data_IF_424743839147
#
_entry.id   IF_424743839147
#
_cell.length_a   1.000
_cell.length_b   1.000
_cell.length_c   1.000
_cell.angle_alpha   90.00
_cell.angle_beta   90.00
_cell.angle_gamma   90.00
#
_symmetry.space_group_name_H-M   'P 1'
#
loop_
_entity.id
_entity.type
_entity.pdbx_description
1 polymer ?
#
# COMPACT_ATOMS: atom_id res chain seq x y z
N UNK A 1 6.56 6.39 -22.61
CA UNK A 1 5.94 5.65 -21.14
C UNK A 1 4.92 6.80 -20.69
N UNK A 2 4.08 6.29 -20.44
CA UNK A 2 2.37 7.10 -19.84
C UNK A 2 3.31 8.30 -19.03
N UNK A 3 3.10 9.40 -19.04
CA UNK A 3 3.78 10.28 -18.02
C UNK A 3 2.58 10.68 -16.93
N UNK A 4 1.79 9.31 -17.04
CA UNK A 4 0.94 9.63 -15.71
C UNK A 4 1.05 9.39 -14.34
N UNK A 5 0.41 9.40 -13.41
CA UNK A 5 0.69 9.60 -12.09
C UNK A 5 -0.65 8.37 -11.57
N UNK A 6 -0.14 7.10 -11.33
CA UNK A 6 -1.14 6.55 -10.36
C UNK A 6 -1.07 7.00 -8.57
N UNK A 7 -2.36 6.83 -8.27
CA UNK A 7 -2.56 7.06 -7.36
C UNK A 7 -3.34 5.75 -7.11
N UNK A 8 -2.68 5.07 -5.58
CA UNK A 8 -3.03 4.63 -5.04
C UNK A 8 -3.93 4.75 -3.42
N UNK A 9 -4.94 4.49 -2.86
CA UNK A 9 -5.41 4.88 -1.96
C UNK A 9 -4.99 3.52 -0.64
N UNK A 10 -4.37 4.33 0.24
CA UNK A 10 -4.13 3.23 1.86
C UNK A 10 -5.15 3.55 2.53
N UNK A 11 -5.98 2.64 2.15
CA UNK A 11 -7.58 3.48 2.65
C UNK A 11 -8.07 3.19 4.34
N UNK A 12 -7.31 2.41 4.94
CA UNK A 12 -7.75 2.04 6.68
C UNK A 12 -6.34 1.57 7.30
N UNK A 13 -5.27 0.73 6.80
CA UNK A 13 -4.44 0.00 7.22
C UNK A 13 -5.35 -0.59 9.02
N UNK A 14 -4.58 -0.56 9.94
CA UNK A 14 -5.08 -1.10 11.13
C UNK A 14 -5.29 0.84 12.26
N UNK A 15 -6.01 1.64 11.12
CA UNK A 15 -5.85 3.08 11.76
C UNK A 15 -7.46 3.14 12.56
N UNK A 16 -7.28 3.53 13.84
CA UNK A 16 -8.61 3.49 14.64
C UNK A 16 -9.04 4.88 14.61
N UNK A 17 -10.27 5.31 14.88
CA UNK A 17 -11.33 6.47 14.59
C UNK A 17 -11.54 7.47 15.60
N UNK A 18 -10.12 7.15 16.19
CA UNK A 18 -9.76 8.15 17.57
C UNK A 18 -9.28 9.48 17.05
N UNK A 19 -8.22 8.88 15.75
CA UNK A 19 -7.94 10.47 15.46
C UNK A 19 -8.27 11.00 13.92
N UNK A 20 -9.53 10.09 13.34
CA UNK A 20 -9.94 10.60 12.35
C UNK A 20 -11.66 10.05 12.10
N UNK A 21 -12.72 10.11 12.32
CA UNK A 21 -13.97 9.14 12.49
C UNK A 21 -14.16 8.88 10.84
N UNK A 22 -13.94 9.16 9.91
CA UNK A 22 -13.67 8.33 8.49
C UNK A 22 -13.11 7.35 8.00
N UNK A 23 -12.37 6.41 9.10
CA UNK A 23 -11.32 5.54 9.19
C UNK A 23 -12.40 4.49 8.48
N UNK A 24 -13.01 3.92 7.15
CA UNK A 24 -13.57 2.54 7.31
C UNK A 24 -13.02 1.44 7.71
N UNK A 25 -14.54 0.36 8.41
CA UNK A 25 -13.74 -0.61 8.61
C UNK A 25 -14.89 -2.03 8.31
N UNK A 26 -16.00 -1.91 7.93
CA UNK A 26 -16.98 -2.68 7.29
C UNK A 26 -16.32 -3.11 5.74
N UNK A 27 -17.26 -3.81 4.96
CA UNK A 27 -16.84 -4.05 3.22
C UNK A 27 -17.57 -2.88 2.86
N UNK A 28 -19.00 -2.67 3.18
CA UNK A 28 -19.58 -1.85 3.30
C UNK A 28 -19.26 -0.19 2.89
N UNK A 29 -18.55 0.17 4.05
CA UNK A 29 -17.76 1.37 4.31
C UNK A 29 -16.70 1.93 3.49
N UNK A 30 -15.66 0.42 3.98
CA UNK A 30 -14.15 0.40 2.77
C UNK A 30 -14.88 0.99 1.05
N UNK A 31 -15.74 -0.66 0.74
CA UNK A 31 -16.04 -0.03 -0.82
C UNK A 31 -16.66 0.87 -0.80
N UNK A 32 -17.80 1.37 -0.20
CA UNK A 32 -18.25 2.84 -0.15
C UNK A 32 -17.30 4.14 -0.61
N UNK A 33 -16.35 4.11 0.12
CA UNK A 33 -15.27 5.06 0.46
C UNK A 33 -14.05 5.07 -1.46
N UNK A 34 -13.97 3.33 -1.35
CA UNK A 34 -13.22 3.34 -2.53
C UNK A 34 -13.69 4.26 -4.43
N UNK A 35 -14.93 3.99 -3.55
CA UNK A 35 -15.96 4.35 -4.88
C UNK A 35 -15.77 5.38 -5.32
N UNK A 36 -15.78 6.23 -4.34
CA UNK A 36 -15.67 7.77 -4.29
C UNK A 36 -14.19 8.33 -4.34
N UNK A 37 -13.41 7.72 -3.44
CA UNK A 37 -11.35 8.10 -4.64
C UNK A 37 -10.97 7.59 -5.64
N UNK A 38 -12.36 6.43 -6.25
CA UNK A 38 -11.87 6.13 -7.70
C UNK A 38 -12.55 7.22 -8.63
N UNK A 39 -13.98 7.94 -7.99
CA UNK A 39 -14.37 9.05 -8.81
C UNK A 39 -13.25 10.09 -8.82
N UNK A 40 -12.72 10.50 -7.70
CA UNK A 40 -11.54 11.57 -7.53
C UNK A 40 -9.91 10.82 -8.71
N UNK A 41 -9.77 9.79 -8.97
CA UNK A 41 -8.57 9.64 -10.02
C UNK A 41 -8.22 8.81 -9.44
N UNK A 42 -8.01 7.77 -7.88
CA UNK A 42 -7.58 6.20 -7.56
C UNK A 42 -7.59 5.52 -8.90
N UNK A 43 -6.54 5.01 -8.90
CA UNK A 43 -6.37 3.55 -9.76
C UNK A 43 -6.12 2.23 -8.63
N UNK A 44 -5.63 2.28 -7.77
CA UNK A 44 -5.90 1.05 -6.71
C UNK A 44 -6.21 1.32 -5.33
N UNK A 45 -6.56 0.16 -5.05
CA UNK A 45 -7.14 0.40 -3.65
C UNK A 45 -6.39 -0.74 -2.56
N UNK A 46 -5.46 -0.33 -1.75
CA UNK A 46 -5.04 -1.21 -0.69
C UNK A 46 -6.42 -0.98 0.22
N UNK A 47 -6.22 -2.00 1.04
CA UNK A 47 -6.80 -1.86 2.29
C UNK A 47 -6.69 -3.49 3.37
N UNK A 48 -7.61 -3.34 4.36
CA UNK A 48 -7.08 -3.80 5.34
C UNK A 48 -8.31 -4.57 6.03
N UNK A 49 -8.98 -6.02 6.04
CA UNK A 49 -9.95 -6.19 7.00
C UNK A 49 -10.05 -6.19 8.02
N UNK A 50 -11.51 -5.53 8.81
CA UNK A 50 -11.62 -5.33 10.13
C UNK A 50 -12.74 -5.77 10.67
N UNK A 51 -13.04 -5.97 12.12
CA UNK A 51 -13.96 -6.21 12.50
C UNK A 51 -15.00 -5.17 12.10
N UNK A 52 -16.04 -5.58 11.68
CA UNK A 52 -17.25 -4.11 11.12
C UNK A 52 -17.59 -3.25 12.33
N UNK A 53 -17.70 -3.78 13.77
CA UNK A 53 -17.97 -3.22 14.71
C UNK A 53 -17.04 -2.32 15.44
N UNK A 54 -15.99 -3.24 15.64
CA UNK A 54 -14.81 -2.44 16.83
C UNK A 54 -13.89 -2.13 16.28
N UNK A 55 -13.82 -1.98 14.58
CA UNK A 55 -12.45 -2.15 13.93
C UNK A 55 -11.19 -2.74 14.19
N UNK A 56 -11.55 -4.06 14.90
CA UNK A 56 -9.68 -4.81 15.24
C UNK A 56 -9.65 -5.40 14.00
N UNK A 57 -8.14 -5.77 14.25
CA UNK A 57 -7.62 -6.46 12.93
C UNK A 57 -8.60 -7.90 12.32
N UNK A 58 -8.68 -8.02 11.19
CA UNK A 58 -9.98 -9.57 10.77
C UNK A 58 -8.61 -9.76 9.41
N UNK A 59 -8.76 -11.45 9.35
CA UNK A 59 -8.09 -12.31 8.45
C UNK A 59 -8.85 -13.07 8.00
N UNK A 60 -10.54 -12.87 7.99
CA UNK A 60 -11.57 -13.42 7.56
C UNK A 60 -11.66 -13.11 6.35
N UNK A 61 -10.93 -14.04 4.74
CA UNK A 61 -11.26 -14.07 3.56
C UNK A 61 -12.52 -13.74 2.97
N UNK A 62 -13.81 -14.06 3.80
CA UNK A 62 -15.30 -13.61 3.20
C UNK A 62 -15.27 -12.08 3.79
N UNK A 63 -14.90 -11.45 5.24
CA UNK A 63 -14.68 -9.87 4.39
C UNK A 63 -13.83 -9.37 3.49
N UNK A 64 -13.05 -9.80 3.02
CA UNK A 64 -12.00 -9.35 1.97
C UNK A 64 -12.69 -9.57 0.41
N UNK A 65 -13.84 -10.85 0.55
CA UNK A 65 -14.28 -11.05 -0.51
C UNK A 65 -15.36 -10.36 -0.82
N UNK A 66 -16.55 -9.68 0.02
CA UNK A 66 -17.36 -8.76 0.00
C UNK A 66 -16.59 -7.54 -0.27
N UNK A 67 -15.33 -6.73 0.19
CA UNK A 67 -15.21 -5.52 -0.15
C UNK A 67 -14.97 -5.74 -1.63
N UNK A 68 -14.38 -6.29 -1.88
CA UNK A 68 -13.77 -7.09 -3.32
C UNK A 68 -14.98 -7.28 -4.59
N UNK A 69 -16.13 -7.69 -4.30
CA UNK A 69 -17.19 -7.84 -4.77
C UNK A 69 -17.87 -6.78 -4.84
N UNK A 70 -18.28 -5.72 -3.69
CA UNK A 70 -18.80 -4.44 -3.50
C UNK A 70 -17.93 -3.38 -4.67
N UNK A 71 -16.57 -2.80 -4.46
CA UNK A 71 -15.58 -2.31 -5.18
C UNK A 71 -15.74 -2.83 -7.36
N UNK A 72 -15.47 -4.16 -6.59
CA UNK A 72 -16.00 -4.35 -8.37
C UNK A 72 -16.89 -4.52 -9.25
N UNK A 73 -18.02 -4.20 -8.68
CA UNK A 73 -19.67 -4.06 -9.06
C UNK A 73 -19.45 -2.74 -9.89
N UNK A 74 -19.00 -1.92 -9.10
CA UNK A 74 -19.44 -0.32 -9.45
C UNK A 74 -18.33 0.37 -10.17
N UNK A 75 -16.95 -0.24 -10.70
CA UNK A 75 -15.77 0.20 -10.65
C UNK A 75 -14.86 -0.81 -11.24
N UNK A 76 -13.41 -0.40 -11.94
CA UNK A 76 -12.65 -1.30 -12.09
C UNK A 76 -11.22 -1.02 -11.65
N UNK A 77 -11.61 -0.66 -10.36
CA UNK A 77 -10.09 -0.06 -9.45
C UNK A 77 -9.62 -1.63 -9.62
N UNK A 78 -7.98 -1.47 -9.12
CA UNK A 78 -6.95 -2.69 -9.09
C UNK A 78 -7.16 -2.93 -6.93
N UNK A 79 -7.50 -4.06 -7.14
CA UNK A 79 -7.79 -4.17 -5.85
C UNK A 79 -6.06 -4.80 -4.85
N UNK A 80 -5.67 -4.46 -4.08
CA UNK A 80 -4.33 -4.79 -3.50
C UNK A 80 -4.95 -5.42 -1.87
N UNK A 81 -5.14 -6.00 -1.15
CA UNK A 81 -5.11 -6.80 0.16
C UNK A 81 -4.09 -6.91 0.75
N UNK A 82 -3.93 -6.64 1.99
CA UNK A 82 -2.79 -6.78 3.10
C UNK A 82 -2.82 -8.43 2.42
N UNK A 83 -1.42 -8.86 3.33
CA UNK A 83 -1.45 -10.20 3.70
C UNK A 83 -1.14 -10.65 5.29
N UNK A 84 -2.29 -9.61 6.33
CA UNK A 84 -1.90 -10.00 7.64
C UNK A 84 -0.80 -9.92 8.18
N UNK A 85 -0.88 -8.87 9.22
CA UNK A 85 0.25 -8.19 9.67
C UNK A 85 0.94 -9.31 10.88
N UNK A 86 1.88 -8.75 11.43
CA UNK A 86 2.92 -9.04 12.45
C UNK A 86 1.90 -10.21 13.52
N UNK A 87 0.71 -9.68 13.61
CA UNK A 87 -0.19 -10.70 14.72
C UNK A 87 -0.70 -11.94 13.85
N UNK A 88 -0.29 -12.45 12.88
CA UNK A 88 -0.33 -13.92 12.34
C UNK A 88 0.77 -14.72 12.66
N UNK A 89 0.04 -16.15 12.77
CA UNK A 89 0.71 -17.09 13.67
C UNK A 89 1.91 -17.82 12.48
N UNK A 90 1.53 -17.32 11.39
CA UNK A 90 2.66 -18.21 10.08
C UNK A 90 2.80 -16.98 9.12
N UNK A 91 3.31 -17.65 8.16
CA UNK A 91 3.84 -17.24 6.49
C UNK A 91 2.25 -17.70 6.29
N UNK A 92 1.77 -19.23 6.10
CA UNK A 92 0.60 -19.34 5.23
C UNK A 92 -0.44 -19.36 5.75
N UNK A 93 -0.72 -18.59 7.03
CA UNK A 93 -2.16 -17.95 7.30
C UNK A 93 -1.85 -16.76 7.42
N UNK A 94 -0.85 -15.87 7.28
CA UNK A 94 -0.70 -14.40 6.42
C UNK A 94 -1.47 -14.38 5.29
N UNK A 95 -0.66 -15.59 4.37
CA UNK A 95 -1.30 -15.52 2.78
C UNK A 95 -3.08 -15.70 2.14
N UNK A 96 -3.29 -16.81 3.30
CA UNK A 96 -4.34 -17.82 3.42
C UNK A 96 -5.45 -17.29 2.36
N UNK A 97 -5.73 -15.83 2.81
CA UNK A 97 -7.20 -14.93 2.74
C UNK A 97 -6.62 -14.95 1.18
N UNK A 98 -5.55 -14.42 0.25
CA UNK A 98 -5.23 -14.28 -0.93
C UNK A 98 -5.42 -15.57 -2.02
N UNK A 99 -4.94 -16.60 -1.32
CA UNK A 99 -5.30 -17.72 -2.49
C UNK A 99 -6.89 -18.89 -2.38
N UNK A 100 -7.50 -18.10 -1.06
CA UNK A 100 -9.07 -18.44 -1.09
C UNK A 100 -9.70 -17.20 -1.99
N UNK A 101 -9.34 -16.09 -2.23
CA UNK A 101 -9.90 -15.18 -2.79
C UNK A 101 -10.05 -15.53 -4.53
N UNK A 102 -8.40 -15.91 -4.60
CA UNK A 102 -8.26 -16.17 -5.96
C UNK A 102 -8.78 -17.04 -6.67
N UNK A 103 -9.85 -18.21 -5.89
CA UNK A 103 -10.42 -19.16 -6.47
C UNK A 103 -11.90 -18.83 -7.16
N UNK A 104 -12.29 -17.72 -6.58
CA UNK A 104 -13.06 -16.89 -7.33
C UNK A 104 -12.77 -15.68 -8.23
N UNK A 105 -12.82 -15.94 -9.57
CA UNK A 105 -12.51 -14.51 -10.62
C UNK A 105 -12.76 -13.36 -10.16
N UNK A 106 -13.93 -13.30 -9.47
CA UNK A 106 -14.80 -11.81 -9.14
C UNK A 106 -13.87 -11.22 -8.19
N UNK A 107 -13.30 -12.01 -7.33
CA UNK A 107 -12.60 -11.18 -6.18
C UNK A 107 -10.95 -11.69 -6.16
N UNK A 108 -10.69 -12.65 -7.11
CA UNK A 108 -8.66 -12.55 -6.94
C UNK A 108 -8.33 -11.07 -6.87
N UNK A 109 -7.55 -11.01 -6.41
CA UNK A 109 -6.47 -9.46 -6.31
C UNK A 109 -5.99 -9.75 -7.47
N UNK A 110 -5.25 -8.78 -7.78
CA UNK A 110 -4.61 -8.22 -8.80
C UNK A 110 -3.13 -8.14 -8.21
N UNK A 111 -3.06 -7.44 -6.93
CA UNK A 111 -1.65 -7.27 -6.57
C UNK A 111 -1.81 -8.04 -4.80
N UNK A 112 -0.84 -8.43 -4.52
CA UNK A 112 -0.31 -8.74 -3.11
C UNK A 112 0.79 -8.34 -2.80
N UNK A 113 0.94 -7.43 -1.36
CA UNK A 113 2.35 -6.62 -0.81
C UNK A 113 3.15 -7.21 -0.34
N UNK A 114 3.83 -7.48 -0.37
CA UNK A 114 5.26 -8.01 0.42
C UNK A 114 6.28 -7.06 0.97
N UNK A 115 6.60 -7.11 2.30
CA UNK A 115 7.14 -6.17 2.67
C UNK A 115 8.74 -6.59 2.64
N UNK A 116 9.36 -6.07 1.92
CA UNK A 116 11.07 -7.01 1.58
C UNK A 116 12.14 -6.25 2.86
N UNK A 117 11.92 -6.35 4.08
CA UNK A 117 12.26 -6.13 4.92
C UNK A 117 12.03 -7.15 6.38
N UNK A 118 12.86 -7.00 7.23
CA UNK A 118 12.73 -7.20 9.04
C UNK A 118 13.00 -6.10 9.23
N UNK A 119 12.56 -5.38 10.30
CA UNK A 119 12.22 -4.65 11.36
C UNK A 119 11.79 -4.39 12.66
N UNK A 120 11.98 -3.15 13.92
CA UNK A 120 11.52 -3.76 14.52
C UNK A 120 10.68 -2.45 14.55
N UNK A 121 9.66 -2.59 14.54
CA UNK A 121 7.98 -2.08 14.45
C UNK A 121 7.56 -1.72 16.11
N UNK A 122 7.96 -1.43 16.76
CA UNK A 122 7.95 -0.87 18.42
C UNK A 122 7.40 0.15 18.39
N UNK A 123 6.36 0.70 18.93
CA UNK A 123 5.35 2.12 18.68
C UNK A 123 6.66 3.11 19.87
N UNK A 124 6.84 4.10 19.60
CA UNK A 124 7.17 5.24 20.04
C UNK A 124 6.10 6.38 20.64
N UNK A 125 6.04 6.70 21.66
CA UNK A 125 5.36 7.92 22.04
C UNK A 125 6.19 9.13 22.25
N UNK A 126 6.01 10.16 21.28
CA UNK A 126 7.19 11.32 21.63
C UNK A 126 6.25 11.98 23.14
N UNK A 127 5.06 12.32 23.35
CA UNK A 127 4.73 12.71 24.64
C UNK A 127 5.44 12.63 25.91
N UNK A 128 5.66 11.06 25.94
CA UNK A 128 6.46 10.61 27.17
C UNK A 128 7.54 10.08 27.04
N UNK A 129 7.89 9.71 25.66
CA UNK A 129 9.48 10.32 25.20
C UNK A 129 9.99 8.31 25.59
N UNK A 130 8.96 7.22 25.33
CA UNK A 130 9.31 6.03 25.57
C UNK A 130 8.51 5.19 24.55
N UNK A 131 9.16 4.24 24.75
CA UNK A 131 8.50 2.99 23.71
C UNK A 131 7.27 2.56 24.06
N UNK A 132 6.20 2.13 24.00
CA UNK A 132 5.07 1.68 24.35
C UNK A 132 5.32 -0.08 24.11
N UNK A 133 5.66 -0.58 23.09
CA UNK A 133 6.57 -1.72 22.80
C UNK A 133 8.01 -1.87 22.58
N UNK A 134 8.50 -2.79 23.07
CA UNK A 134 9.91 -2.82 22.88
C UNK A 134 10.57 -4.09 22.40
N UNK A 135 9.52 -5.10 21.80
CA UNK A 135 9.79 -6.22 21.83
C UNK A 135 9.10 -6.74 19.81
N UNK A 136 8.52 -6.06 19.67
CA UNK A 136 7.56 -6.10 18.33
C UNK A 136 8.32 -6.06 17.21
N UNK A 137 9.10 -7.29 16.41
CA UNK A 137 9.72 -7.62 15.36
C UNK A 137 8.86 -8.04 13.82
N UNK A 138 8.51 -6.69 13.17
CA UNK A 138 8.22 -7.26 11.85
C UNK A 138 8.42 -8.27 11.35
N UNK A 139 8.48 -9.53 11.50
CA UNK A 139 10.30 -10.89 10.52
C UNK A 139 9.10 -11.29 9.73
N UNK A 140 10.11 -11.18 8.23
CA UNK A 140 9.92 -11.36 6.88
C UNK A 140 10.82 -12.00 6.46
N UNK A 141 11.59 -13.07 6.57
CA UNK A 141 12.41 -14.00 6.35
C UNK A 141 12.55 -14.24 4.78
N UNK A 142 13.99 -14.32 4.63
CA UNK A 142 14.27 -13.89 2.85
C UNK A 142 13.34 -15.85 2.05
N UNK A 143 12.80 -17.12 3.29
CA UNK A 143 12.20 -17.79 2.92
C UNK A 143 10.52 -17.00 2.85
N UNK A 144 10.30 -16.33 4.19
CA UNK A 144 8.80 -15.95 3.95
C UNK A 144 8.75 -15.36 2.33
N UNK A 145 9.76 -14.41 1.67
CA UNK A 145 9.35 -13.80 0.86
C UNK A 145 9.61 -14.33 -0.28
N UNK A 146 9.90 -15.59 -0.41
CA UNK A 146 10.03 -16.40 -1.30
C UNK A 146 8.58 -17.48 -1.85
N UNK A 147 8.49 -18.02 -0.65
CA UNK A 147 7.12 -18.34 -0.35
C UNK A 147 5.68 -17.53 -0.12
N UNK A 148 5.47 -16.44 -0.28
CA UNK A 148 4.83 -15.12 -0.93
C UNK A 148 4.89 -15.29 -2.11
N UNK A 149 6.46 -14.89 -2.64
CA UNK A 149 6.37 -14.59 -4.15
C UNK A 149 5.72 -15.61 -4.83
N UNK A 150 6.05 -16.98 -5.10
CA UNK A 150 6.07 -18.14 -5.09
C UNK A 150 4.48 -18.26 -5.13
N UNK A 151 4.08 -18.45 -3.94
CA UNK A 151 2.57 -19.01 -4.02
C UNK A 151 1.37 -17.89 -4.62
N UNK A 152 1.50 -16.63 -4.81
CA UNK A 152 1.04 -15.27 -5.47
C UNK A 152 1.10 -15.95 -6.70
N UNK A 153 1.87 -15.87 -7.54
CA UNK A 153 2.14 -16.17 -8.48
C UNK A 153 1.53 -17.62 -9.59
N UNK A 154 1.59 -18.64 -7.96
CA UNK A 154 1.32 -19.88 -8.66
C UNK A 154 -0.42 -19.63 -8.50
N UNK A 155 -1.42 -18.71 -7.89
CA UNK A 155 -2.64 -18.04 -8.16
C UNK A 155 -2.85 -16.85 -8.81
N UNK A 156 -1.77 -16.40 -9.74
CA UNK A 156 -1.95 -15.24 -10.35
C UNK A 156 -2.43 -13.85 -10.26
N UNK A 157 -1.54 -14.27 -9.00
CA UNK A 157 -1.77 -12.38 -8.22
C UNK A 157 -0.41 -12.06 -8.45
N UNK A 158 0.17 -10.93 -8.93
CA UNK A 158 1.15 -9.93 -8.63
C UNK A 158 1.90 -9.71 -7.75
N UNK A 159 3.09 -9.92 -7.21
CA UNK A 159 3.89 -9.67 -6.08
C UNK A 159 3.92 -7.86 -6.17
N UNK A 160 4.06 -7.11 -4.81
CA UNK A 160 4.05 -5.90 -4.97
C UNK A 160 5.14 -5.78 -3.80
N UNK A 161 6.59 -5.65 -4.61
CA UNK A 161 7.36 -5.14 -3.18
C UNK A 161 7.05 -3.51 -2.49
N UNK A 162 6.73 -3.78 -1.13
CA UNK A 162 7.49 -3.05 -0.22
C UNK A 162 8.75 -2.67 0.53
N UNK A 163 9.21 -1.42 -0.10
CA UNK A 163 10.13 -1.02 0.15
C UNK A 163 10.97 -0.41 1.49
N UNK A 164 11.09 -0.63 2.22
CA UNK A 164 11.32 -0.16 3.59
C UNK A 164 12.89 0.26 4.05
N UNK A 165 13.56 -0.04 3.20
CA UNK A 165 15.14 0.04 3.59
C UNK A 165 16.15 0.38 1.95
N UNK A 166 16.73 0.60 1.97
CA UNK A 166 18.22 -0.09 0.56
C UNK A 166 18.44 -1.02 0.02
N UNK A 167 18.16 -2.05 1.73
CA UNK A 167 18.42 -3.64 1.39
C UNK A 167 17.13 -4.32 0.55
N UNK A 168 15.82 -3.80 0.75
CA UNK A 168 14.92 -4.43 0.12
C UNK A 168 14.90 -3.74 -0.97
N UNK A 169 15.75 -2.68 -1.55
CA UNK A 169 15.79 -2.28 -2.71
C UNK A 169 16.49 -3.58 -3.40
N UNK A 170 17.79 -3.95 -2.95
CA UNK A 170 19.46 -4.84 -3.61
C UNK A 170 18.09 -6.65 -3.24
N UNK A 171 17.26 -6.71 -2.17
CA UNK A 171 16.75 -8.43 -2.76
C UNK A 171 15.71 -8.44 -3.40
N UNK A 172 15.02 -7.13 -3.71
CA UNK A 172 13.67 -7.18 -4.82
C UNK A 172 14.68 -7.16 -5.95
N UNK A 173 15.65 -6.61 -6.77
CA UNK A 173 16.70 -7.02 -7.42
C UNK A 173 17.10 -8.52 -7.78
N UNK A 174 17.54 -9.04 -6.19
CA UNK A 174 17.67 -10.65 -7.06
C UNK A 174 16.70 -11.33 -7.06
N UNK A 175 15.40 -10.54 -6.36
CA UNK A 175 13.96 -11.58 -6.92
C UNK A 175 13.85 -11.15 -8.03
N UNK A 176 14.13 -10.41 -8.77
CA UNK A 176 13.70 -10.12 -10.34
C UNK A 176 14.62 -11.21 -11.07
N UNK A 177 16.00 -11.17 -10.83
CA UNK A 177 17.25 -12.08 -11.25
C UNK A 177 16.39 -13.41 -11.01
N UNK A 178 16.19 -14.09 -9.90
CA UNK A 178 15.17 -15.21 -9.88
C UNK A 178 14.01 -15.47 -10.92
N UNK A 179 13.37 -14.92 -10.99
CA UNK A 179 12.05 -14.80 -12.06
C UNK A 179 10.72 -14.77 -10.95
N UNK A 180 11.19 -14.53 -9.50
CA UNK A 180 10.03 -14.49 -9.06
C UNK A 180 9.21 -13.30 -8.94
N UNK A 181 9.65 -11.92 -9.01
CA UNK A 181 8.73 -10.84 -9.68
C UNK A 181 9.61 -10.50 -11.10
N UNK A 182 8.16 -9.99 -11.55
CA UNK A 182 8.11 -9.54 -13.50
C UNK A 182 8.15 -8.20 -13.30
N UNK A 183 8.61 -8.01 -14.37
CA UNK A 183 8.73 -6.63 -14.62
C UNK A 183 7.29 -6.01 -15.69
N UNK A 184 6.79 -5.06 -15.66
CA UNK A 184 7.40 -3.80 -14.81
C UNK A 184 7.07 -3.78 -13.36
N UNK A 185 7.96 -3.53 -12.63
CA UNK A 185 7.78 -4.18 -10.55
C UNK A 185 6.86 -2.59 -10.53
N UNK A 186 5.67 -2.49 -9.64
CA UNK A 186 5.27 -1.59 -8.68
C UNK A 186 5.89 -1.92 -8.11
N UNK A 187 6.21 -0.83 -6.82
CA UNK A 187 6.63 -0.74 -5.38
C UNK A 187 6.72 0.40 -4.71
N UNK A 188 6.41 0.02 -3.16
CA UNK A 188 6.32 1.24 -2.39
C UNK A 188 7.21 1.57 -1.78
N UNK A 189 7.81 2.76 -1.84
CA UNK A 189 8.94 3.57 -0.99
C UNK A 189 8.24 3.20 0.72
N UNK A 190 8.46 3.26 1.36
CA UNK A 190 8.00 3.33 3.10
C UNK A 190 8.62 4.01 3.92
N UNK A 191 7.97 5.18 3.87
CA UNK A 191 8.63 6.03 4.70
C UNK A 191 7.77 6.28 5.98
N UNK A 192 8.13 6.65 7.49
CA UNK A 192 7.45 6.34 8.39
C UNK A 192 8.10 7.83 9.32
N UNK A 193 7.08 8.14 10.27
CA UNK A 193 6.74 9.45 11.45
C UNK A 193 6.18 9.09 12.34
N UNK A 194 6.63 10.00 13.66
CA UNK A 194 5.93 10.23 15.07
C UNK A 194 6.18 8.52 15.35
N UNK A 195 4.67 8.16 15.40
CA UNK A 195 4.92 7.08 16.30
C UNK A 195 5.94 5.38 16.20
N UNK A 196 6.25 5.69 14.69
CA UNK A 196 7.26 4.47 13.75
C UNK A 196 7.95 5.09 13.62
N UNK A 197 9.44 3.98 13.96
CA UNK A 197 10.79 5.04 13.51
C UNK A 197 11.33 3.77 12.65
N UNK A 198 10.98 3.13 12.01
CA UNK A 198 11.02 1.56 11.30
C UNK A 198 11.40 2.00 9.69
N UNK A 199 10.99 2.83 9.53
CA UNK A 199 11.70 3.17 8.19
C UNK A 199 12.79 4.51 7.70
N UNK A 200 12.59 5.24 6.92
CA UNK A 200 13.52 6.71 6.17
C UNK A 200 12.20 7.55 6.90
N UNK A 201 12.91 8.19 7.62
CA UNK A 201 11.54 9.71 7.59
C UNK A 201 11.08 10.18 6.43
N UNK A 202 9.49 10.40 6.94
CA UNK A 202 8.37 11.55 6.04
C UNK A 202 9.16 12.84 5.45
N UNK A 203 10.24 12.72 4.83
CA UNK A 203 10.24 13.87 3.90
C UNK A 203 10.66 13.45 2.46
N UNK A 204 11.04 14.78 1.81
CA UNK A 204 12.10 14.72 0.74
C UNK A 204 13.26 13.87 0.42
N UNK A 205 14.32 14.06 1.40
CA UNK A 205 15.63 13.34 1.74
C UNK A 205 15.59 12.33 2.06
N UNK A 206 14.44 11.61 2.94
CA UNK A 206 13.89 10.09 3.17
C UNK A 206 13.19 9.24 2.45
N UNK A 207 12.85 9.89 1.01
CA UNK A 207 12.10 9.54 -0.05
C UNK A 207 13.12 9.11 -1.31
N UNK A 208 13.93 10.20 -1.21
CA UNK A 208 15.38 10.67 -1.91
C UNK A 208 16.49 9.43 -1.66
N UNK A 209 16.78 9.35 -0.52
CA UNK A 209 17.21 8.13 -0.19
C UNK A 209 17.44 6.94 -0.93
N UNK A 210 15.91 6.52 -1.23
CA UNK A 210 15.75 5.32 -1.79
C UNK A 210 15.80 5.73 -3.50
N UNK A 211 15.28 6.66 -3.87
CA UNK A 211 15.44 7.40 -5.18
C UNK A 211 17.06 6.78 -6.06
N UNK A 212 17.78 7.32 -4.91
CA UNK A 212 19.01 7.34 -5.56
C UNK A 212 19.63 5.79 -5.51
N UNK A 213 19.01 5.01 -5.23
CA UNK A 213 19.06 3.05 -5.29
C UNK A 213 18.08 2.72 -6.53
N UNK A 214 17.48 3.49 -6.66
CA UNK A 214 16.53 2.91 -7.81
C UNK A 214 16.92 2.70 -9.17
N UNK A 215 18.13 1.94 -9.90
CA UNK A 215 18.80 1.83 -11.00
C UNK A 215 17.59 1.31 -11.93
N UNK A 216 18.37 1.87 -13.12
CA UNK A 216 17.45 1.89 -14.83
C UNK A 216 16.99 0.60 -14.66
N UNK A 217 17.65 -0.52 -14.15
CA UNK A 217 16.84 -1.90 -14.19
C UNK A 217 16.44 -2.33 -12.73
N UNK A 218 15.13 -3.37 -12.62
CA UNK A 218 14.37 -3.56 -13.25
C UNK A 218 13.80 -2.53 -13.53
N UNK A 219 12.79 -2.44 -14.53
CA UNK A 219 11.89 -1.45 -14.95
C UNK A 219 10.81 -0.95 -13.84
N UNK A 220 10.93 -0.17 -12.73
CA UNK A 220 10.78 0.57 -11.50
C UNK A 220 9.32 1.47 -12.15
N UNK A 221 8.43 0.96 -11.40
CA UNK A 221 7.08 1.96 -11.10
C UNK A 221 7.19 2.20 -9.63
N UNK A 222 7.67 3.38 -9.37
CA UNK A 222 7.57 3.26 -7.67
C UNK A 222 6.49 4.45 -7.04
N UNK A 223 6.08 4.24 -5.86
CA UNK A 223 5.09 5.17 -5.36
C UNK A 223 5.72 5.48 -3.75
N UNK A 224 5.27 6.56 -3.59
CA UNK A 224 5.78 7.28 -2.31
C UNK A 224 4.43 6.76 -1.09
N UNK A 225 4.50 6.84 0.14
CA UNK A 225 3.73 6.30 1.04
C UNK A 225 4.61 7.25 2.72
N UNK A 226 3.85 7.41 3.48
CA UNK A 226 4.42 7.67 4.75
C UNK A 226 3.27 7.68 5.89
N UNK A 227 3.38 6.48 6.61
CA UNK A 227 3.27 5.75 7.92
C UNK A 227 3.57 6.71 9.09
N UNK A 228 1.75 7.10 9.83
CA UNK A 228 2.27 7.97 11.14
C UNK A 228 2.39 9.84 10.40
N UNK A 229 2.54 9.85 9.51
CA UNK A 229 3.14 11.18 8.58
C UNK A 229 2.26 11.96 7.74
N UNK A 230 2.45 13.41 6.78
CA UNK A 230 1.78 13.34 6.38
C UNK A 230 2.55 13.75 5.10
N UNK A 231 2.11 12.77 3.90
CA UNK A 231 2.60 12.81 2.51
C UNK A 231 2.75 14.03 1.70
N UNK A 232 1.97 15.26 1.90
CA UNK A 232 1.89 16.21 1.22
C UNK A 232 2.98 17.12 0.81
N UNK A 233 3.52 17.22 1.59
CA UNK A 233 5.09 17.87 1.81
C UNK A 233 5.80 17.49 0.60
N UNK A 234 6.28 16.02 0.27
CA UNK A 234 6.73 14.59 -0.25
C UNK A 234 6.37 15.07 -1.55
N UNK A 235 4.65 14.46 -1.91
CA UNK A 235 3.60 14.52 -2.90
C UNK A 235 4.16 15.03 -4.37
N UNK A 236 4.60 16.38 -4.12
CA UNK A 236 5.42 17.16 -5.13
C UNK A 236 6.49 16.83 -5.87
N UNK A 237 7.57 16.49 -4.98
CA UNK A 237 9.04 15.58 -5.40
C UNK A 237 8.79 14.68 -5.75
N UNK A 238 7.85 13.84 -5.75
CA UNK A 238 7.65 12.32 -5.83
C UNK A 238 6.87 12.70 -7.48
N UNK A 239 6.09 13.15 -7.52
CA UNK A 239 5.61 13.56 -8.81
C UNK A 239 6.61 13.96 -9.89
N UNK A 240 7.25 15.10 -9.67
CA UNK A 240 8.29 15.77 -10.22
C UNK A 240 9.43 14.49 -10.91
N UNK A 241 10.00 13.73 -9.95
CA UNK A 241 10.98 12.35 -10.19
C UNK A 241 10.27 11.45 -11.02
N UNK A 242 9.26 11.42 -11.41
CA UNK A 242 8.31 10.57 -11.88
C UNK A 242 7.48 9.14 -11.80
N UNK A 243 7.55 9.60 -10.03
CA UNK A 243 6.77 8.44 -9.48
C UNK A 243 5.65 8.64 -9.06
N UNK A 244 4.86 7.80 -8.03
CA UNK A 244 3.72 7.83 -7.38
C UNK A 244 2.98 7.67 -6.13
N UNK A 245 1.90 7.53 -6.13
CA UNK A 245 1.57 8.32 -4.68
C UNK A 245 0.23 7.28 -3.94
N UNK A 246 0.77 6.95 -3.36
CA UNK A 246 -0.15 5.98 -2.10
C UNK A 246 -0.28 6.46 -0.66
N UNK A 247 -1.24 7.33 -0.92
CA UNK A 247 -1.88 8.17 0.19
C UNK A 247 -3.14 7.28 0.96
N UNK A 248 -3.20 7.60 1.93
CA UNK A 248 -4.92 7.74 2.65
C UNK A 248 -4.71 7.45 4.37
N UNK A 249 -6.26 7.46 4.89
CA UNK A 249 -6.50 7.56 6.06
C UNK A 249 -6.09 6.36 6.99
N UNK A 250 -5.36 5.28 6.39
CA UNK A 250 -4.58 4.29 6.96
C UNK A 250 -3.62 4.62 7.35
N UNK A 251 -2.69 5.15 6.85
CA UNK A 251 -1.22 6.05 7.38
C UNK A 251 -1.44 7.40 8.48
N UNK A 252 -2.69 8.24 7.92
CA UNK A 252 -2.54 9.01 8.84
C UNK A 252 -3.35 10.37 8.51
N UNK A 253 -4.10 10.24 9.89
CA UNK A 253 -5.24 11.29 9.90
C UNK A 253 -5.43 12.35 9.20
N UNK A 254 -4.68 13.18 9.29
CA UNK A 254 -4.07 14.15 8.67
C UNK A 254 -5.16 15.72 9.68
N UNK A 255 -4.57 15.87 10.68
CA UNK A 255 -5.65 16.57 11.58
C UNK A 255 -5.49 18.19 10.67
N UNK A 256 -4.46 18.37 10.23
CA UNK A 256 -4.48 19.70 9.70
C UNK A 256 -5.40 20.43 8.31
N UNK A 257 -5.58 18.81 7.72
CA UNK A 257 -6.57 19.19 6.59
C UNK A 257 -8.72 18.80 7.33
N UNK A 258 -8.37 19.24 8.75
CA UNK A 258 -9.57 19.10 9.26
C UNK A 258 -10.06 17.70 8.76
N UNK A 259 -9.31 16.87 9.34
CA UNK A 259 -9.85 15.13 9.36
C UNK A 259 -10.40 14.97 8.22
N UNK A 260 -10.00 15.11 6.98
CA UNK A 260 -10.93 14.63 5.42
C UNK A 260 -10.88 13.15 5.36
N UNK A 261 -12.30 12.60 4.68
CA UNK A 261 -12.07 11.97 3.84
C UNK A 261 -10.99 11.61 2.77
N UNK A 262 -10.91 9.94 2.54
CA UNK A 262 -9.84 8.98 1.51
C UNK A 262 -10.27 10.03 0.36
N UNK A 263 -11.73 10.49 -0.02
CA UNK A 263 -11.17 11.17 -1.71
C UNK A 263 -11.25 12.16 -1.27
N UNK A 264 -11.51 12.88 -0.31
CA UNK A 264 -10.55 14.54 -0.63
C UNK A 264 -8.62 14.38 -0.53
N UNK A 265 -8.34 13.70 0.20
CA UNK A 265 -6.61 13.19 -0.32
C UNK A 265 -6.50 13.08 -1.51
N UNK A 266 -7.46 12.11 -2.13
CA UNK A 266 -6.95 11.66 -3.26
C UNK A 266 -7.32 12.76 -4.04
N UNK A 267 -8.03 13.79 -4.91
CA UNK A 267 -8.89 15.26 -5.15
C UNK A 267 -7.12 16.06 -5.00
N UNK A 268 -6.72 15.95 -3.52
CA UNK A 268 -5.53 16.72 -3.49
C UNK A 268 -4.28 15.69 -4.50
N UNK A 269 -4.14 15.08 -4.30
CA UNK A 269 -3.33 14.60 -5.09
C UNK A 269 -3.29 14.45 -6.86
N UNK A 270 -4.74 14.26 -6.90
CA UNK A 270 -4.55 14.61 -8.32
C UNK A 270 -4.59 15.94 -8.87
N UNK A 271 -4.99 16.96 -7.99
CA UNK A 271 -4.93 18.75 -8.08
C UNK A 271 -3.29 19.10 -8.66
N UNK A 272 -2.87 18.53 -7.65
CA UNK A 272 -0.80 18.65 -7.39
C UNK A 272 -0.46 17.90 -8.94
N UNK A 273 -1.03 16.94 -9.17
CA UNK A 273 -0.37 16.16 -10.51
C UNK A 273 -0.53 16.95 -11.59
N UNK A 274 -1.97 17.38 -11.84
CA UNK A 274 -2.17 18.57 -12.97
C UNK A 274 -1.55 19.53 -12.57
N UNK A 275 -1.47 20.65 -12.02
CA UNK A 275 -0.61 21.69 -11.47
C UNK A 275 0.59 21.33 -12.06
N UNK A 276 1.24 20.13 -12.22
CA UNK A 276 2.34 19.90 -12.09
C UNK A 276 2.41 19.30 -13.95
N UNK A 277 1.41 19.71 -14.53
CA UNK A 277 1.89 18.68 -15.53
C UNK A 277 1.23 17.57 -16.02
N UNK A 278 0.90 16.68 -15.17
CA UNK A 278 1.25 14.85 -15.48
C UNK A 278 -0.46 15.18 -15.53
N UNK A 279 -0.83 14.06 -15.77
CA UNK A 279 -2.25 13.45 -15.90
C UNK A 279 -2.69 12.49 -15.03
N UNK A 280 -3.41 12.05 -14.64
CA UNK A 280 -3.98 11.24 -13.77
C UNK A 280 -3.82 9.80 -14.57
N UNK A 281 -3.44 8.29 -14.03
CA UNK A 281 -3.81 6.77 -14.76
C UNK A 281 -5.12 6.59 -14.28
N UNK A 282 -5.59 6.15 -15.20
CA UNK A 282 -7.25 5.32 -15.15
C UNK A 282 -6.69 3.96 -14.14
N UNK A 283 -7.79 3.45 -13.60
CA UNK A 283 -7.16 1.85 -13.08
C UNK A 283 -6.58 0.99 -14.68
N UNK A 284 -7.57 1.03 -15.94
CA UNK A 284 -6.68 0.47 -16.96
C UNK A 284 -5.25 0.98 -17.34
N UNK A 285 -5.23 2.12 -17.28
CA UNK A 285 -4.02 2.53 -17.81
C UNK A 285 -3.09 2.49 -17.09
N UNK A 286 -3.56 2.34 -15.68
CA UNK A 286 -2.60 1.57 -14.27
C UNK A 286 -2.41 0.36 -14.44
N UNK A 287 -3.18 -0.64 -15.05
CA UNK A 287 -3.00 -1.86 -15.49
C UNK A 287 -2.04 -2.03 -16.67
N UNK A 288 -2.28 -1.83 -17.88
CA UNK A 288 -0.95 -0.80 -19.02
C UNK A 288 0.14 -0.86 -18.11
N UNK A 289 0.48 0.28 -17.59
CA UNK A 289 1.68 0.76 -16.70
C UNK A 289 2.40 -0.71 -16.14
N UNK A 290 1.95 -0.94 -15.74
CA UNK A 290 2.18 -2.04 -14.50
C UNK A 290 2.31 -3.47 -14.93
N UNK A 291 1.82 -3.93 -16.01
CA UNK A 291 1.64 -4.75 -16.96
C UNK A 291 1.05 -6.18 -16.37
N UNK A 292 -0.36 -5.92 -15.70
CA UNK A 292 -1.32 -6.43 -15.35
C UNK A 292 -1.90 -7.26 -16.39
N UNK A 293 -2.11 -8.45 -17.17
CA UNK A 293 -2.70 -8.69 -18.03
C UNK A 293 -4.25 -9.15 -17.76
N UNK A 294 -5.17 -8.91 -18.21
CA UNK A 294 -6.52 -9.79 -17.85
C UNK A 294 -6.11 -11.26 -18.44
#
# INVERSE_FOLDING_TARGET
>A
MSNKVIIEVRINEYAMRDHNPHVPYSPEEIAGQALECWREGASIIHYHARDPKTGAPASDPKLYADTVRRIKDKSDLITMPTLGAWWMPSPEARIAHIVEMAKDPQTKPEFGPIDMATSNVDTYDPTTKRYTTNETVYLNTTKTWQYFAETMNSVGVKPMPAIWAVPSIRATQAFVEMGLFKEPLYCELILTENWLLSGHPGTVKGMEAFVDFLQDKPKWQWSVMCVGGNLLPIAAAAIERGGHISIGLGDYAYPELELPTNARLVARIAQIAREMGREIATPAEARQMLGLTK
#
